data_IF_075804995088
#
_entry.id   IF_075804995088
#
_cell.length_a   1.000
_cell.length_b   1.000
_cell.length_c   1.000
_cell.angle_alpha   90.00
_cell.angle_beta   90.00
_cell.angle_gamma   90.00
#
_symmetry.space_group_name_H-M   'P 1'
#
loop_
_entity.id
_entity.type
_entity.pdbx_description
1 polymer ?
#
# COMPACT_ATOMS: atom_id res chain seq x y z
N UNK A 1 -5.73 -12.56 -2.76
CA UNK A 1 -5.79 -11.37 -2.83
C UNK A 1 -7.07 -10.81 -3.49
N UNK A 2 -7.98 -10.39 -2.43
CA UNK A 2 -9.67 -10.62 -3.16
C UNK A 2 -8.73 -9.30 -3.71
N UNK A 3 -10.32 -8.82 -4.90
CA UNK A 3 -9.87 -7.86 -6.04
C UNK A 3 -10.20 -6.67 -4.97
N UNK A 4 -10.67 -5.91 -4.09
CA UNK A 4 -10.91 -4.98 -2.61
C UNK A 4 -9.69 -4.99 -2.37
N UNK A 5 -9.04 -5.74 -1.71
CA UNK A 5 -7.37 -5.40 -1.31
C UNK A 5 -6.48 -5.27 -2.09
N UNK A 6 -6.26 -5.84 -3.16
CA UNK A 6 -5.71 -5.22 -4.12
C UNK A 6 -5.92 -3.77 -4.93
N UNK A 7 -6.81 -3.48 -5.10
CA UNK A 7 -7.55 -2.17 -5.08
C UNK A 7 -7.19 -1.10 -4.10
N UNK A 8 -6.92 -1.75 -2.67
CA UNK A 8 -6.84 -0.87 -1.58
C UNK A 8 -5.23 -0.38 -1.46
N UNK A 9 -4.26 -1.56 -1.59
CA UNK A 9 -3.19 -1.27 -1.90
C UNK A 9 -2.44 -0.59 -2.96
N UNK A 10 -3.31 -0.35 -4.08
CA UNK A 10 -2.85 0.36 -5.02
C UNK A 10 -2.93 1.98 -4.62
N UNK A 11 -4.48 1.85 -4.17
CA UNK A 11 -4.55 2.96 -3.21
C UNK A 11 -3.95 3.78 -2.21
N UNK A 12 -3.56 2.92 -1.45
CA UNK A 12 -2.56 3.50 -0.33
C UNK A 12 -1.17 3.49 -0.98
N UNK A 13 -0.49 2.81 -1.79
CA UNK A 13 0.95 3.16 -2.96
C UNK A 13 0.63 4.71 -3.41
N UNK A 14 -0.67 5.26 -4.52
CA UNK A 14 -0.72 6.12 -4.89
C UNK A 14 -0.61 7.38 -3.92
N UNK A 15 -1.61 7.25 -3.04
CA UNK A 15 -1.88 8.36 -1.62
C UNK A 15 -0.55 8.15 -0.94
N UNK A 16 0.26 7.51 -1.09
CA UNK A 16 1.81 7.79 -0.08
C UNK A 16 2.01 8.44 -1.12
N UNK A 17 2.50 7.82 -2.19
CA UNK A 17 3.38 8.61 -3.51
C UNK A 17 3.02 10.58 -3.75
N UNK A 18 1.84 10.50 -3.86
CA UNK A 18 0.99 11.97 -3.72
C UNK A 18 1.57 13.01 -2.19
N UNK A 19 1.84 12.27 -1.29
CA UNK A 19 1.96 12.84 0.42
C UNK A 19 3.29 12.94 0.55
N UNK A 20 4.18 12.35 0.19
CA UNK A 20 5.99 12.41 -0.53
C UNK A 20 6.20 12.92 -1.70
N UNK A 21 5.77 13.28 -2.40
CA UNK A 21 5.84 13.32 -3.92
C UNK A 21 7.00 12.69 -4.40
N UNK A 22 6.51 11.17 -4.33
CA UNK A 22 7.48 10.17 -4.95
C UNK A 22 6.87 9.65 -5.89
N UNK A 23 7.35 8.58 -6.99
CA UNK A 23 6.62 7.56 -8.00
C UNK A 23 6.26 6.72 -7.12
N UNK A 24 4.91 6.40 -7.48
CA UNK A 24 4.55 4.87 -7.34
C UNK A 24 5.67 3.98 -6.99
N UNK A 25 6.55 3.56 -8.56
CA UNK A 25 7.45 2.57 -7.94
C UNK A 25 8.04 2.42 -7.53
N UNK A 26 8.85 3.79 -6.69
CA UNK A 26 9.95 4.50 -5.23
C UNK A 26 8.59 4.01 -3.89
N UNK A 27 7.19 3.98 -4.11
CA UNK A 27 6.55 4.22 -3.01
C UNK A 27 6.26 2.10 -2.93
N UNK A 28 6.00 1.59 -3.87
CA UNK A 28 5.87 0.48 -4.16
C UNK A 28 6.69 -0.51 -3.47
N UNK A 29 7.97 -0.28 -3.83
CA UNK A 29 9.43 -1.04 -3.30
C UNK A 29 9.44 -0.34 -1.90
N UNK A 30 9.23 0.65 -1.74
CA UNK A 30 9.70 1.29 0.11
C UNK A 30 8.69 0.38 0.72
N UNK A 31 7.39 0.22 0.47
CA UNK A 31 6.44 -0.51 1.25
C UNK A 31 6.35 -2.39 1.02
N UNK A 32 7.24 -2.46 0.45
CA UNK A 32 7.70 -4.38 -0.21
C UNK A 32 8.73 -4.32 -0.08
N UNK A 33 9.75 -4.35 -1.15
CA UNK A 33 10.86 -4.28 -0.77
C UNK A 33 11.95 -3.79 0.01
N UNK A 34 11.93 -2.82 0.95
CA UNK A 34 12.50 -2.02 1.86
C UNK A 34 11.49 -2.03 3.03
N UNK A 35 10.60 -2.82 3.02
CA UNK A 35 9.61 -2.72 4.21
C UNK A 35 8.75 -3.90 3.99
N UNK A 36 8.24 -4.52 5.00
CA UNK A 36 7.21 -5.47 4.95
C UNK A 36 5.77 -4.66 5.21
N UNK A 37 5.75 -3.70 5.31
CA UNK A 37 4.24 -2.85 5.37
C UNK A 37 3.25 -3.44 4.39
N UNK A 38 3.40 -3.78 3.54
CA UNK A 38 2.23 -3.77 2.24
C UNK A 38 1.59 -5.70 2.78
N UNK A 39 2.81 -6.01 3.34
CA UNK A 39 2.57 -7.47 3.68
C UNK A 39 2.30 -7.98 5.31
N UNK A 40 2.71 -7.03 5.75
CA UNK A 40 2.53 -7.31 7.32
C UNK A 40 1.51 -6.86 7.99
N UNK A 41 1.14 -5.37 7.02
CA UNK A 41 0.57 -4.74 7.80
C UNK A 41 -0.76 -4.19 7.31
N UNK A 42 -0.65 -3.47 5.66
CA UNK A 42 -1.44 -3.37 4.88
C UNK A 42 -2.81 -4.37 4.73
N UNK A 43 -2.22 -5.09 4.21
CA UNK A 43 -2.82 -6.78 3.40
C UNK A 43 -3.75 -6.88 4.76
N UNK A 44 -3.02 -7.75 6.25
CA UNK A 44 -3.51 -8.21 7.01
C UNK A 44 -4.49 -7.32 7.43
N UNK A 45 -4.54 -5.63 7.99
CA UNK A 45 -5.73 -5.18 8.19
C UNK A 45 -6.57 -4.45 7.14
N UNK A 46 -6.74 -5.14 6.28
CA UNK A 46 -7.54 -4.52 5.38
C UNK A 46 -8.68 -3.98 6.02
N UNK A 47 -9.80 -4.85 6.67
CA UNK A 47 -10.52 -4.68 6.79
C UNK A 47 -11.07 -3.44 7.99
N UNK A 48 -10.23 -2.95 8.75
CA UNK A 48 -9.85 -2.46 9.93
C UNK A 48 -9.39 -1.14 9.28
N UNK A 49 -8.88 -1.04 8.10
CA UNK A 49 -8.10 0.50 7.21
C UNK A 49 -9.17 0.75 6.28
N UNK A 50 -9.56 -0.22 5.27
CA UNK A 50 -10.70 0.47 4.70
C UNK A 50 -12.08 0.70 5.34
N UNK A 51 -12.07 1.68 6.12
CA UNK A 51 -13.42 2.14 6.48
C UNK A 51 -13.91 3.58 5.73
#
# INVERSE_FOLDING_TARGET
METKELEFSVFCIESVSEKLGLDGEEVYRLLTEQSKILEEYIIPNYDILHT
#
